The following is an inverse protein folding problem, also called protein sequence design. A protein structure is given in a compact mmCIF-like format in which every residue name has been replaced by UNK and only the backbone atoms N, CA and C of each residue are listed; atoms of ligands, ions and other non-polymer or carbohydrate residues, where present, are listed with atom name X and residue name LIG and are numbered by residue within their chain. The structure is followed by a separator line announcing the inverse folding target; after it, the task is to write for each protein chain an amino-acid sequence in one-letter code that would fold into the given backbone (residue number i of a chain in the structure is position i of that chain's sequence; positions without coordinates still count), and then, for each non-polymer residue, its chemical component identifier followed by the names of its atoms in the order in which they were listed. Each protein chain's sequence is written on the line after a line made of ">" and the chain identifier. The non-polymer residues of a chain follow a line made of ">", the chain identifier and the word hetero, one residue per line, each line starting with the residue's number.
data_IF_919778373413
#
_entry.id   IF_919778373413
#
_cell.length_a   1.000
_cell.length_b   1.000
_cell.length_c   1.000
_cell.angle_alpha   90.00
_cell.angle_beta   90.00
_cell.angle_gamma   90.00
#
_symmetry.space_group_name_H-M   'P 1'
#
loop_
_entity.id
_entity.type
_entity.pdbx_description
1 polymer ?
#
# COMPACT_ATOMS: atom_id res chain seq x y z
N UNK A 1 24.79 56.28 6.69
CA UNK A 1 23.56 56.02 5.79
C UNK A 1 24.01 54.63 5.60
N UNK A 2 23.52 53.03 6.44
CA UNK A 2 23.65 52.16 6.85
C UNK A 2 22.56 51.61 5.62
N UNK A 3 23.49 50.95 4.69
CA UNK A 3 22.18 49.95 3.45
C UNK A 3 21.75 48.46 4.80
N UNK A 4 21.20 47.83 5.16
CA UNK A 4 20.48 46.99 5.36
C UNK A 4 20.28 46.03 4.74
N UNK A 5 20.92 44.87 3.99
CA UNK A 5 20.49 43.58 2.70
C UNK A 5 20.35 42.82 3.62
N UNK A 6 18.64 42.39 3.07
CA UNK A 6 17.50 41.99 3.95
C UNK A 6 18.15 40.32 2.97
N UNK A 7 18.36 39.37 3.85
CA UNK A 7 18.56 38.34 3.26
C UNK A 7 17.39 37.47 2.94
N UNK A 8 16.35 37.51 2.10
CA UNK A 8 15.73 36.75 2.02
C UNK A 8 15.65 34.87 1.94
N UNK A 9 15.57 34.55 2.95
CA UNK A 9 16.06 32.93 2.77
C UNK A 9 15.37 31.83 1.64
N UNK A 10 15.14 31.43 0.83
CA UNK A 10 14.28 30.71 0.06
C UNK A 10 13.98 29.32 0.60
N UNK A 11 13.06 29.32 1.35
CA UNK A 11 12.48 27.89 2.00
C UNK A 11 12.08 26.96 0.44
N UNK A 12 13.72 25.88 0.16
CA UNK A 12 13.07 25.37 -0.76
C UNK A 12 12.11 23.81 0.29
N UNK A 13 10.79 23.86 -0.18
CA UNK A 13 10.14 22.51 0.01
C UNK A 13 10.14 21.43 -1.05
N UNK A 14 11.34 21.05 -0.44
CA UNK A 14 11.91 19.55 -1.47
C UNK A 14 10.53 18.67 -1.51
N UNK A 15 9.69 17.92 -2.61
CA UNK A 15 8.67 17.09 -2.58
C UNK A 15 9.57 16.09 -1.70
N UNK A 16 8.64 15.73 -0.79
CA UNK A 16 8.96 14.59 -0.39
C UNK A 16 8.44 13.17 -1.56
N UNK A 17 9.65 12.71 -1.74
CA UNK A 17 9.59 11.27 -2.56
C UNK A 17 9.20 10.27 -1.98
N UNK A 18 7.97 9.44 -3.06
CA UNK A 18 7.79 8.39 -1.75
C UNK A 18 8.78 7.29 -1.30
N UNK A 19 8.57 6.80 -0.30
CA UNK A 19 9.92 6.05 0.09
C UNK A 19 9.21 4.40 -0.70
N UNK A 20 11.03 4.08 -0.71
CA UNK A 20 10.70 2.77 -1.69
C UNK A 20 11.30 1.69 -0.76
N UNK A 21 10.28 0.44 -0.92
CA UNK A 21 10.77 -0.47 0.09
C UNK A 21 10.61 -1.90 -1.21
N UNK A 22 12.14 -2.30 -0.95
CA UNK A 22 12.21 -3.84 -1.74
C UNK A 22 12.41 -4.72 -0.70
N UNK A 23 12.12 -5.85 -0.50
CA UNK A 23 11.62 -6.90 0.69
C UNK A 23 11.52 -8.00 0.33
N UNK A 24 11.65 -9.07 0.98
CA UNK A 24 11.44 -10.56 1.11
C UNK A 24 10.71 -10.33 2.13
N UNK A 25 8.99 -10.85 1.48
CA UNK A 25 7.95 -11.63 2.54
C UNK A 25 8.15 -12.82 3.25
N UNK A 26 7.94 -12.09 4.60
CA UNK A 26 7.92 -13.07 5.65
C UNK A 26 6.74 -14.22 5.82
N UNK A 27 5.56 -13.09 6.39
CA UNK A 27 4.47 -13.57 6.41
C UNK A 27 3.66 -12.65 5.85
N UNK A 28 2.28 -13.39 5.77
CA UNK A 28 0.90 -12.99 5.79
C UNK A 28 0.10 -12.61 6.97
N UNK A 29 -0.62 -11.50 6.89
CA UNK A 29 -1.81 -11.73 8.47
C UNK A 29 -3.04 -11.39 7.61
N UNK A 30 -3.60 -11.35 6.72
CA UNK A 30 -4.55 -11.09 5.85
C UNK A 30 -4.46 -10.93 4.53
N UNK A 31 -5.67 -11.18 3.66
CA UNK A 31 -5.76 -10.39 2.30
C UNK A 31 -5.23 -9.13 1.94
N UNK A 32 -4.92 -8.27 2.80
CA UNK A 32 -4.51 -6.56 2.44
C UNK A 32 -3.60 -6.44 3.77
N UNK A 33 -2.53 -7.26 4.18
CA UNK A 33 -1.48 -7.11 5.32
C UNK A 33 -0.40 -8.18 5.26
N UNK A 34 0.92 -7.80 5.09
CA UNK A 34 1.92 -8.70 5.25
C UNK A 34 2.85 -7.72 5.90
N UNK A 35 4.35 -8.62 5.86
CA UNK A 35 5.07 -8.46 7.17
C UNK A 35 6.70 -9.00 6.18
N UNK A 36 7.39 -8.00 5.83
CA UNK A 36 8.44 -8.54 4.75
C UNK A 36 9.80 -7.80 5.65
N UNK A 37 10.88 -8.08 5.40
CA UNK A 37 12.14 -7.80 6.00
C UNK A 37 12.76 -6.81 4.30
N UNK A 38 13.14 -5.64 4.86
CA UNK A 38 13.42 -4.72 3.89
C UNK A 38 15.09 -3.93 4.75
N UNK A 39 15.58 -4.14 4.26
CA UNK A 39 16.96 -3.34 4.66
C UNK A 39 17.59 -3.91 6.24
N UNK A 40 17.51 -5.25 6.31
CA UNK A 40 17.47 -5.88 7.75
C UNK A 40 16.43 -5.71 8.74
N UNK A 41 15.27 -4.74 8.44
CA UNK A 41 14.37 -4.46 9.55
C UNK A 41 12.81 -5.07 8.87
N UNK A 42 12.17 -5.32 10.05
CA UNK A 42 10.86 -5.44 9.38
C UNK A 42 9.83 -4.60 9.43
N UNK A 43 8.95 -4.88 7.99
CA UNK A 43 8.23 -3.71 7.96
C UNK A 43 7.04 -4.68 7.77
N UNK A 44 5.58 -4.06 8.64
CA UNK A 44 4.31 -4.40 8.11
C UNK A 44 3.85 -3.28 7.21
N UNK A 45 3.33 -4.12 6.46
CA UNK A 45 2.76 -3.39 4.95
C UNK A 45 1.22 -3.44 5.20
N UNK A 46 0.13 -2.41 5.11
CA UNK A 46 -1.10 -2.51 4.18
C UNK A 46 -1.34 -2.20 2.87
N UNK A 47 -1.20 -3.03 2.06
CA UNK A 47 -2.01 -2.73 0.46
C UNK A 47 -2.68 -1.47 0.15
N UNK A 48 -2.65 -0.50 0.17
CA UNK A 48 -3.56 0.22 -0.33
C UNK A 48 -4.30 0.25 -1.09
N UNK A 49 -5.57 1.04 -1.13
CA UNK A 49 -7.01 0.99 -1.91
C UNK A 49 -7.74 -0.18 -2.55
N UNK A 50 -7.57 -1.45 -1.82
CA UNK A 50 -8.45 -2.40 -1.33
C UNK A 50 -8.51 -2.58 0.32
N UNK A 51 -9.51 -3.75 -0.02
CA UNK A 51 -9.86 -4.39 1.71
C UNK A 51 -10.53 -5.84 0.97
N UNK A 52 -9.81 -6.48 2.20
CA UNK A 52 -10.23 -7.88 2.62
C UNK A 52 -10.77 -8.12 3.79
N UNK A 53 -11.42 -9.13 4.05
CA UNK A 53 -12.02 -9.49 5.08
C UNK A 53 -11.20 -9.83 6.58
N UNK A 54 -11.24 -9.01 7.37
CA UNK A 54 -10.51 -9.14 8.49
C UNK A 54 -10.76 -10.88 9.50
N UNK A 55 -9.46 -11.04 10.27
CA UNK A 55 -10.43 -12.21 11.13
C UNK A 55 -11.50 -12.34 11.78
N UNK A 56 -11.61 -13.63 11.43
CA UNK A 56 -13.37 -13.79 11.93
C UNK A 56 -14.64 -13.23 11.04
N UNK A 57 -14.33 -13.08 10.23
CA UNK A 57 -15.04 -12.38 8.82
C UNK A 57 -15.21 -13.45 8.05
N UNK A 58 -16.31 -13.99 7.34
CA UNK A 58 -16.43 -14.78 6.46
C UNK A 58 -15.44 -14.38 4.85
N UNK A 59 -14.61 -15.51 4.48
CA UNK A 59 -13.36 -15.12 3.72
C UNK A 59 -12.14 -14.72 4.27
N UNK A 60 -11.76 -14.23 5.26
CA UNK A 60 -10.88 -14.16 5.88
C UNK A 60 -10.07 -15.58 5.19
N UNK A 61 -9.53 -16.79 6.08
CA UNK A 61 -8.91 -17.29 5.32
C UNK A 61 -8.38 -17.64 3.56
N UNK A 62 -9.48 -17.63 2.85
CA UNK A 62 -9.42 -17.57 1.57
C UNK A 62 -8.49 -16.36 1.35
N UNK A 63 -8.56 -14.95 1.70
CA UNK A 63 -7.93 -13.78 1.17
C UNK A 63 -6.59 -14.02 1.38
N UNK A 64 -6.37 -14.50 3.16
CA UNK A 64 -4.69 -14.40 3.29
C UNK A 64 -3.99 -15.73 2.49
N UNK A 65 -4.67 -17.02 2.29
CA UNK A 65 -4.27 -17.73 1.50
C UNK A 65 -3.92 -17.38 0.40
N UNK A 66 -4.75 -16.39 -1.15
CA UNK A 66 -4.31 -16.15 -2.39
C UNK A 66 -3.47 -15.49 -1.83
N UNK A 67 -3.08 -14.37 -1.03
CA UNK A 67 -1.83 -13.56 -0.95
C UNK A 67 -0.72 -14.04 -0.27
N UNK A 68 -0.77 -15.18 0.28
CA UNK A 68 0.78 -16.15 1.28
C UNK A 68 1.02 -16.77 -0.31
N UNK A 69 -0.20 -17.18 -1.28
CA UNK A 69 -0.07 -18.19 -2.02
C UNK A 69 1.22 -17.34 -3.14
N UNK A 70 0.26 -15.92 -3.45
CA UNK A 70 1.19 -15.31 -3.80
C UNK A 70 2.29 -14.27 -3.82
N UNK A 71 2.80 -14.02 -2.54
CA UNK A 71 4.01 -13.48 -2.43
C UNK A 71 4.86 -13.56 -0.87
N UNK A 72 4.39 -14.62 -0.57
CA UNK A 72 5.58 -15.15 0.86
C UNK A 72 6.46 -16.08 0.63
N UNK A 73 7.39 -15.62 0.98
CA UNK A 73 9.10 -16.10 0.47
C UNK A 73 9.77 -15.21 -0.72
N UNK A 74 8.79 -14.32 -1.66
CA UNK A 74 9.54 -13.71 -2.59
C UNK A 74 9.43 -12.46 -2.08
N UNK A 75 10.42 -11.78 -3.19
CA UNK A 75 10.55 -10.25 -2.94
C UNK A 75 9.14 -9.42 -3.73
N UNK A 76 9.25 -8.37 -2.61
CA UNK A 76 8.37 -7.63 -3.57
C UNK A 76 8.53 -6.39 -3.49
N UNK A 77 8.09 -5.25 -4.21
CA UNK A 77 8.51 -3.39 -4.65
C UNK A 77 7.26 -3.07 -4.31
N UNK A 78 7.71 -2.44 -2.66
CA UNK A 78 6.26 -1.54 -1.88
C UNK A 78 6.58 0.07 -2.36
N UNK A 79 5.32 0.62 -2.88
CA UNK A 79 6.09 2.56 -2.87
C UNK A 79 5.06 2.92 -1.64
N UNK A 80 5.70 3.29 -0.50
CA UNK A 80 4.74 3.83 0.21
C UNK A 80 3.65 5.18 -0.21
N UNK A 81 2.81 5.30 0.03
CA UNK A 81 1.94 6.55 -0.48
C UNK A 81 2.38 7.52 -0.35
N UNK A 82 2.49 8.34 -1.24
CA UNK A 82 2.77 9.52 -1.84
C UNK A 82 2.94 9.83 -3.48
N UNK A 83 3.65 10.94 -3.53
CA UNK A 83 3.42 10.92 -4.92
C UNK A 83 3.77 9.91 -6.01
N UNK A 84 3.04 9.88 -7.29
CA UNK A 84 2.79 8.33 -8.02
C UNK A 84 2.16 7.17 -8.01
N UNK A 85 1.93 7.55 -6.71
CA UNK A 85 1.32 6.40 -6.52
C UNK A 85 -0.32 5.89 -6.10
N UNK A 86 -0.90 5.13 -6.46
CA UNK A 86 -2.69 5.16 -6.65
C UNK A 86 -3.42 5.74 -5.84
N UNK A 87 -2.87 5.23 -4.39
CA UNK A 87 -3.84 6.24 -3.40
C UNK A 87 -3.48 7.59 -2.49
N UNK A 88 -1.66 8.20 -3.17
CA UNK A 88 -2.01 9.62 -3.11
C UNK A 88 -2.66 10.53 -3.08
N UNK A 89 -2.43 11.61 -2.33
CA UNK A 89 -4.01 12.66 -1.93
C UNK A 89 -4.72 11.76 -1.17
N UNK A 90 -5.44 10.16 -1.55
CA UNK A 90 -6.43 9.66 -0.22
C UNK A 90 -6.56 8.89 0.43
N UNK A 91 -5.11 8.67 0.68
CA UNK A 91 -4.36 7.88 1.92
C UNK A 91 -3.49 8.51 2.64
N UNK A 92 -3.40 7.89 4.01
CA UNK A 92 -1.77 8.39 4.89
C UNK A 92 -1.07 7.37 4.10
N UNK A 93 0.01 7.76 4.04
CA UNK A 93 1.68 6.93 4.16
C UNK A 93 1.53 5.55 5.46
N UNK A 94 0.90 5.98 6.30
CA UNK A 94 0.72 5.14 7.41
C UNK A 94 -0.18 4.83 8.31
N UNK A 95 -0.70 3.63 8.72
CA UNK A 95 -1.75 3.29 9.70
C UNK A 95 -1.59 2.29 11.08
N UNK A 96 -1.54 2.86 11.77
CA UNK A 96 -0.92 2.51 13.12
C UNK A 96 0.22 2.15 13.23
N UNK A 97 0.90 0.59 13.26
CA UNK A 97 2.43 0.44 13.01
C UNK A 97 2.81 -0.19 11.38
N UNK A 98 1.93 -0.08 10.61
CA UNK A 98 2.43 -0.08 9.00
C UNK A 98 2.27 0.85 8.31
N UNK A 99 3.52 0.80 7.14
CA UNK A 99 3.46 1.89 5.89
C UNK A 99 1.97 0.98 5.20
N UNK A 100 1.42 2.15 4.49
CA UNK A 100 0.61 2.01 3.69
C UNK A 100 1.17 1.70 1.90
N UNK A 101 0.77 1.63 1.53
CA UNK A 101 1.63 0.63 -0.20
C UNK A 101 0.98 0.74 -0.96
N UNK A 102 1.48 0.87 -1.98
CA UNK A 102 1.52 0.29 -3.51
C UNK A 102 2.39 -0.62 -3.83
N UNK A 103 1.96 -2.26 -3.89
CA UNK A 103 3.25 -2.83 -3.73
C UNK A 103 2.94 -3.88 -5.24
N UNK A 104 4.17 -4.29 -5.64
CA UNK A 104 4.26 -5.28 -6.99
C UNK A 104 5.39 -6.29 -6.78
N UNK A 105 4.12 -7.53 -7.20
CA UNK A 105 5.27 -8.54 -7.60
C UNK A 105 5.85 -9.08 -8.94
N UNK A 106 7.09 -8.91 -9.76
CA UNK A 106 7.53 -8.70 -10.67
C UNK A 106 6.79 -7.49 -11.88
N UNK A 107 7.03 -5.95 -11.53
CA UNK A 107 6.53 -5.50 -11.87
C UNK A 107 4.33 -5.55 -12.27
N UNK A 108 3.60 -6.77 -11.35
CA UNK A 108 2.26 -6.66 -11.26
C UNK A 108 2.22 -6.14 -10.16
N UNK A 109 0.73 -5.36 -9.99
CA UNK A 109 0.40 -4.85 -9.11
C UNK A 109 -0.35 -6.06 -8.26
N UNK A 110 0.27 -6.10 -6.95
CA UNK A 110 -0.68 -7.18 -5.75
C UNK A 110 -2.27 -7.05 -5.59
N UNK A 111 -2.38 -5.80 -5.34
CA UNK A 111 -3.70 -4.92 -5.08
C UNK A 111 -4.67 -5.47 -6.22
N UNK A 112 -3.96 -5.20 -7.86
CA UNK A 112 -5.23 -5.68 -8.88
C UNK A 112 -5.14 -7.13 -8.72
N UNK A 113 -4.12 -7.92 -8.44
CA UNK A 113 -4.51 -9.49 -8.57
C UNK A 113 -5.23 -9.87 -7.23
N UNK A 114 -4.93 -9.48 -6.33
CA UNK A 114 -6.09 -9.94 -5.24
C UNK A 114 -7.77 -9.22 -5.39
N UNK A 115 -8.20 -7.95 -6.15
CA UNK A 115 -9.47 -7.87 -6.69
C UNK A 115 -9.77 -8.80 -7.76
N UNK A 116 -8.86 -9.45 -8.17
CA UNK A 116 -9.26 -10.15 -9.78
C UNK A 116 -9.25 -11.98 -9.33
N UNK A 117 -8.92 -12.18 -7.93
CA UNK A 117 -8.89 -12.82 -8.07
C UNK A 117 -10.61 -13.16 -7.05
N UNK A 118 -11.12 -12.05 -6.55
CA UNK A 118 -12.08 -12.00 -5.76
C UNK A 118 -11.98 -11.91 -4.45
N UNK A 119 -11.08 -12.10 -3.73
CA UNK A 119 -10.76 -12.13 -2.43
C UNK A 119 -10.57 -11.07 -1.69
N UNK A 120 -10.32 -9.55 -2.01
CA UNK A 120 -10.22 -8.39 -2.17
C UNK A 120 -11.29 -7.38 -2.86
N UNK A 121 -11.60 -6.42 -2.32
CA UNK A 121 -12.42 -5.53 -3.01
C UNK A 121 -11.75 -4.19 -2.95
N UNK A 122 -12.11 -3.82 -4.11
CA UNK A 122 -11.75 -2.31 -4.53
C UNK A 122 -12.43 -1.30 -3.65
N UNK A 123 -11.17 -0.67 -3.08
CA UNK A 123 -11.79 0.57 -1.69
C UNK A 123 -11.92 2.14 -2.42
N UNK A 124 -12.87 2.61 -3.26
CA UNK A 124 -12.86 3.76 -4.19
C UNK A 124 -12.16 5.16 -3.32
N UNK A 125 -12.91 4.85 -1.83
CA UNK A 125 -12.36 6.22 -1.15
C UNK A 125 -11.29 5.93 -1.28
N UNK A 126 -9.98 5.11 -1.33
CA UNK A 126 -8.40 5.16 -1.50
C UNK A 126 -8.12 5.32 -3.07
N UNK A 127 -8.43 4.22 -3.87
CA UNK A 127 -7.66 3.82 -4.81
C UNK A 127 -8.66 4.98 -6.06
N UNK A 128 -9.33 5.77 -5.84
CA UNK A 128 -10.06 6.17 -6.68
C UNK A 128 -11.31 5.50 -7.84
N UNK A 129 -11.25 4.01 -7.27
CA UNK A 129 -11.79 3.53 -8.10
C UNK A 129 -11.03 2.16 -9.23
N UNK A 130 -9.33 2.46 -8.86
CA UNK A 130 -8.70 1.85 -9.79
C UNK A 130 -8.27 0.67 -9.92
N UNK A 131 -8.79 -0.27 -9.12
CA UNK A 131 -9.55 -1.59 -9.29
C UNK A 131 -10.56 -2.18 -8.67
N UNK A 132 -11.52 -1.45 -9.69
CA UNK A 132 -12.52 -1.75 -9.64
C UNK A 132 -13.07 -2.69 -10.98
N UNK A 133 -13.20 -3.64 -10.58
CA UNK A 133 -13.08 -5.27 -11.66
C UNK A 133 -14.44 -5.49 -12.03
N UNK A 134 -15.54 -5.27 -11.75
CA UNK A 134 -17.06 -5.60 -11.94
C UNK A 134 -18.13 -4.67 -11.27
N UNK A 135 -19.57 -5.20 -11.31
CA UNK A 135 -19.93 -4.54 -10.13
C UNK A 135 -20.68 -4.89 -8.95
N UNK A 136 -19.25 -5.91 -8.50
CA UNK A 136 -19.49 -6.88 -7.69
C UNK A 136 -19.09 -5.89 -6.39
N UNK A 137 -19.96 -4.83 -5.93
CA UNK A 137 -19.13 -4.00 -5.10
C UNK A 137 -19.27 -4.75 -3.47
N UNK A 138 -18.20 -5.29 -3.32
CA UNK A 138 -17.68 -5.43 -1.69
C UNK A 138 -18.66 -4.95 -0.67
N UNK A 139 -19.75 -4.58 -0.11
CA UNK A 139 -20.66 -4.42 0.75
C UNK A 139 -19.59 -4.07 1.68
N UNK A 140 -18.87 -3.35 2.53
CA UNK A 140 -18.53 -2.69 3.81
C UNK A 140 -19.93 -2.64 4.55
N UNK A 141 -20.53 -3.44 5.61
CA UNK A 141 -21.17 -3.28 6.80
C UNK A 141 -20.50 -1.80 7.54
#
# INVERSE_FOLDING_TARGET
>A
MRLLTAMVAASFCSPAIAADYLGKVLAVSDGDTFTMEADGAKVRVRICGIDAPERGQAGYGQAAGVLSSMIEGKTVHCLQVGEGTVCDGRSRPTSRDRIVAQCFLDKVDIAEQMTRSGTACDWPKFSGGKYKISDTTCSRK
#
